data_IF_062223094570
#
_entry.id   IF_062223094570
#
_cell.length_a   1.000
_cell.length_b   1.000
_cell.length_c   1.000
_cell.angle_alpha   90.00
_cell.angle_beta   90.00
_cell.angle_gamma   90.00
#
_symmetry.space_group_name_H-M   'P 1'
#
loop_
_entity.id
_entity.type
_entity.pdbx_description
1 polymer ?
#
# COMPACT_ATOMS: atom_id res chain seq x y z
N UNK A 1 32.92 -105.02 -68.14
CA UNK A 1 31.60 -105.91 -67.99
C UNK A 1 30.64 -105.32 -67.01
N UNK A 2 29.96 -104.28 -66.14
CA UNK A 2 29.15 -103.89 -65.48
C UNK A 2 28.92 -102.29 -65.85
N UNK A 3 27.35 -102.34 -66.06
CA UNK A 3 26.62 -101.52 -66.51
C UNK A 3 26.37 -100.49 -65.02
N UNK A 4 25.80 -99.43 -65.43
CA UNK A 4 25.36 -98.73 -63.92
C UNK A 4 23.97 -98.69 -63.76
N UNK A 5 23.47 -98.33 -61.98
CA UNK A 5 22.63 -98.89 -61.40
C UNK A 5 21.87 -96.75 -61.05
N UNK A 6 21.11 -96.70 -61.51
CA UNK A 6 20.35 -95.71 -61.57
C UNK A 6 19.13 -96.10 -60.52
N UNK A 7 18.79 -95.27 -59.35
CA UNK A 7 17.80 -95.94 -58.24
C UNK A 7 17.59 -94.08 -57.56
N UNK A 8 17.24 -93.03 -57.08
CA UNK A 8 15.64 -93.66 -57.67
C UNK A 8 14.91 -92.12 -56.91
N UNK A 9 14.70 -91.37 -57.72
CA UNK A 9 13.88 -89.82 -57.32
C UNK A 9 12.93 -90.70 -56.03
N UNK A 10 13.23 -89.77 -55.08
CA UNK A 10 12.02 -89.86 -53.54
C UNK A 10 11.66 -88.17 -53.77
N UNK A 11 10.15 -88.56 -54.19
CA UNK A 11 9.34 -87.19 -54.25
C UNK A 11 9.21 -86.67 -52.85
N UNK A 12 8.89 -85.85 -51.90
CA UNK A 12 8.71 -85.74 -50.89
C UNK A 12 7.45 -85.02 -51.29
N UNK A 13 6.07 -86.24 -50.88
CA UNK A 13 4.72 -85.78 -51.47
C UNK A 13 4.31 -84.84 -50.38
N UNK A 14 3.48 -83.42 -50.94
CA UNK A 14 3.50 -82.66 -49.18
C UNK A 14 2.04 -83.35 -48.55
N UNK A 15 2.61 -82.91 -47.12
CA UNK A 15 2.05 -83.13 -45.53
C UNK A 15 0.38 -83.33 -46.42
N UNK A 16 -0.22 -84.05 -46.08
CA UNK A 16 -2.04 -83.66 -45.77
C UNK A 16 -2.36 -83.18 -44.62
N UNK A 17 -2.54 -81.47 -44.47
CA UNK A 17 -2.51 -80.68 -43.74
C UNK A 17 -4.17 -80.66 -43.52
N UNK A 18 -4.55 -80.87 -42.49
CA UNK A 18 -6.11 -81.26 -41.98
C UNK A 18 -6.61 -79.74 -42.62
N UNK A 19 -7.91 -79.44 -42.85
CA UNK A 19 -8.65 -78.51 -43.00
C UNK A 19 -8.83 -77.41 -41.66
N UNK A 20 -8.50 -77.85 -40.88
CA UNK A 20 -8.22 -76.80 -39.40
C UNK A 20 -6.93 -76.23 -39.33
N UNK A 21 -5.81 -77.51 -39.42
CA UNK A 21 -4.76 -77.16 -39.51
C UNK A 21 -4.56 -75.96 -40.76
N UNK A 22 -4.70 -75.85 -41.97
CA UNK A 22 -4.59 -75.13 -42.69
C UNK A 22 -5.52 -73.86 -42.44
N UNK A 23 -6.54 -73.69 -42.02
CA UNK A 23 -7.23 -72.62 -41.48
C UNK A 23 -6.57 -71.78 -40.00
N UNK A 24 -5.84 -72.62 -38.91
CA UNK A 24 -5.02 -72.24 -38.55
C UNK A 24 -3.46 -71.51 -38.92
N UNK A 25 -2.95 -72.14 -40.01
CA UNK A 25 -1.82 -71.10 -41.03
C UNK A 25 -2.15 -69.94 -41.71
N UNK A 26 -3.17 -70.42 -42.28
CA UNK A 26 -3.93 -69.00 -42.87
C UNK A 26 -4.36 -67.75 -42.60
N UNK A 27 -5.38 -67.77 -41.58
CA UNK A 27 -5.69 -67.24 -40.40
C UNK A 27 -4.86 -66.79 -39.28
N UNK A 28 -3.91 -67.17 -38.89
CA UNK A 28 -2.46 -66.98 -37.61
C UNK A 28 -3.77 -67.61 -36.37
N UNK A 29 -3.34 -67.97 -35.54
CA UNK A 29 -3.90 -68.10 -34.10
C UNK A 29 -4.44 -66.81 -33.84
N UNK A 30 -5.45 -66.54 -34.18
CA UNK A 30 -6.30 -65.42 -33.73
C UNK A 30 -6.94 -65.17 -32.50
N UNK A 31 -6.91 -66.27 -31.57
CA UNK A 31 -6.85 -66.59 -30.11
C UNK A 31 -5.11 -65.94 -29.38
N UNK A 32 -4.24 -65.82 -30.02
CA UNK A 32 -2.88 -65.34 -29.57
C UNK A 32 -2.91 -64.09 -29.69
N UNK A 33 -3.42 -63.39 -31.30
CA UNK A 33 -3.65 -62.16 -31.52
C UNK A 33 -4.69 -61.24 -30.12
N UNK A 34 -5.33 -62.18 -30.19
CA UNK A 34 -6.65 -61.53 -29.07
C UNK A 34 -5.69 -61.30 -27.83
N UNK A 35 -4.62 -62.21 -27.61
CA UNK A 35 -4.51 -62.10 -26.08
C UNK A 35 -3.14 -61.49 -25.85
N UNK A 36 -2.31 -61.00 -27.37
CA UNK A 36 -1.78 -60.33 -27.38
C UNK A 36 -2.16 -58.62 -26.87
N UNK A 37 -3.37 -58.27 -27.61
CA UNK A 37 -4.00 -57.16 -27.81
C UNK A 37 -4.48 -57.08 -26.44
N UNK A 38 -5.45 -58.18 -25.69
CA UNK A 38 -5.71 -57.80 -24.53
C UNK A 38 -4.59 -57.58 -23.34
N UNK A 39 -3.50 -57.99 -22.98
CA UNK A 39 -2.14 -57.82 -22.69
C UNK A 39 -1.37 -56.52 -22.81
N UNK A 40 -1.82 -55.84 -24.25
CA UNK A 40 -1.40 -54.41 -24.12
C UNK A 40 -2.15 -53.06 -23.88
N UNK A 41 -3.98 -54.02 -23.81
CA UNK A 41 -4.89 -52.64 -23.07
C UNK A 41 -4.71 -52.91 -21.85
N UNK A 42 -3.96 -53.92 -21.10
CA UNK A 42 -4.32 -53.73 -20.11
C UNK A 42 -3.10 -53.01 -19.15
N UNK A 43 -1.45 -53.06 -20.06
CA UNK A 43 -0.30 -52.11 -19.52
C UNK A 43 -0.78 -50.70 -19.95
N UNK A 44 -1.88 -50.62 -20.76
CA UNK A 44 -2.75 -49.24 -21.39
C UNK A 44 -3.36 -48.65 -19.74
N UNK A 45 -4.20 -49.87 -19.40
CA UNK A 45 -5.13 -49.75 -18.34
C UNK A 45 -4.51 -49.05 -17.02
N UNK A 46 -3.22 -49.82 -16.59
CA UNK A 46 -2.10 -50.03 -15.61
C UNK A 46 -1.55 -48.35 -15.72
N UNK A 47 -1.20 -47.97 -16.83
CA UNK A 47 -0.19 -46.71 -17.00
C UNK A 47 -1.41 -45.29 -16.29
N UNK A 48 -3.08 -45.58 -17.28
CA UNK A 48 -3.71 -44.98 -17.30
C UNK A 48 -3.89 -44.52 -15.75
N UNK A 49 -3.87 -45.69 -14.82
CA UNK A 49 -4.30 -46.13 -13.48
C UNK A 49 -3.46 -45.09 -12.54
N UNK A 50 -1.89 -45.24 -13.08
CA UNK A 50 -0.87 -44.91 -12.37
C UNK A 50 -1.05 -43.32 -12.26
N UNK A 51 -0.76 -42.68 -13.68
CA UNK A 51 -1.15 -41.27 -14.05
C UNK A 51 -2.38 -40.93 -13.39
N UNK A 52 -3.80 -41.14 -13.51
CA UNK A 52 -4.59 -40.62 -12.71
C UNK A 52 -4.33 -40.31 -10.84
N UNK A 53 -3.30 -41.66 -10.48
CA UNK A 53 -3.28 -41.72 -9.08
C UNK A 53 -1.71 -40.39 -9.10
N UNK A 54 -1.05 -40.39 -10.15
CA UNK A 54 -0.17 -39.21 -9.84
C UNK A 54 -0.87 -37.93 -9.74
N UNK A 55 -1.76 -37.42 -10.74
CA UNK A 55 -2.30 -36.67 -10.38
C UNK A 55 -3.27 -36.24 -9.79
N UNK A 56 -4.36 -36.95 -9.02
CA UNK A 56 -5.02 -37.14 -7.87
C UNK A 56 -3.55 -36.47 -6.39
N UNK A 57 -2.53 -37.12 -6.24
CA UNK A 57 -1.69 -36.67 -5.66
C UNK A 57 -1.07 -35.25 -5.72
N UNK A 58 -1.05 -34.76 -6.99
CA UNK A 58 -0.87 -33.60 -6.92
C UNK A 58 -1.86 -32.80 -6.40
N UNK A 59 -3.28 -33.11 -7.00
CA UNK A 59 -4.34 -32.48 -6.33
C UNK A 59 -4.01 -32.00 -5.32
N UNK A 60 -4.45 -33.03 -4.15
CA UNK A 60 -4.26 -33.09 -3.20
C UNK A 60 -3.17 -32.51 -2.13
N UNK A 61 -2.10 -32.29 -2.95
CA UNK A 61 -1.25 -31.45 -2.34
C UNK A 61 -0.92 -29.98 -2.45
N UNK A 62 -1.78 -29.45 -3.95
CA UNK A 62 -2.38 -27.91 -4.12
C UNK A 62 -3.59 -27.61 -3.08
N UNK A 63 -4.40 -28.65 -2.97
CA UNK A 63 -5.80 -27.91 -2.31
C UNK A 63 -4.73 -28.28 -0.55
N UNK A 64 -3.77 -28.01 -0.36
CA UNK A 64 -2.92 -28.40 1.27
C UNK A 64 -2.79 -27.19 1.03
N UNK A 65 -1.93 -26.60 -0.15
CA UNK A 65 -1.32 -25.66 -0.03
C UNK A 65 -1.94 -24.36 -0.27
N UNK A 66 -3.21 -24.37 -1.35
CA UNK A 66 -4.20 -23.43 -1.32
C UNK A 66 -4.44 -22.56 -0.03
N UNK A 67 -5.13 -24.05 0.83
CA UNK A 67 -5.46 -23.53 2.29
C UNK A 67 -4.39 -22.92 2.85
N UNK A 68 -3.08 -23.45 2.89
CA UNK A 68 -2.21 -22.39 3.75
C UNK A 68 -2.21 -21.57 3.41
N UNK A 69 -2.05 -20.82 2.47
CA UNK A 69 -2.20 -19.31 1.87
C UNK A 69 -3.50 -18.59 2.29
N UNK A 70 -4.69 -19.25 2.17
CA UNK A 70 -5.86 -18.69 2.63
C UNK A 70 -5.77 -18.69 4.26
N UNK A 71 -5.31 -19.52 4.61
CA UNK A 71 -4.96 -19.40 6.51
C UNK A 71 -3.98 -18.06 6.70
N UNK A 72 -2.97 -17.92 5.92
CA UNK A 72 -1.67 -16.94 5.86
C UNK A 72 -2.39 -15.26 5.56
N UNK A 73 -2.94 -15.74 4.42
CA UNK A 73 -3.64 -14.37 4.11
C UNK A 73 -4.76 -13.73 5.40
N UNK A 74 -5.80 -14.57 5.62
CA UNK A 74 -6.53 -14.07 6.96
C UNK A 74 -5.52 -14.00 8.19
N UNK A 75 -4.72 -14.53 8.45
CA UNK A 75 -3.86 -14.04 9.71
C UNK A 75 -2.88 -12.54 9.53
N UNK A 76 -2.60 -11.81 8.09
CA UNK A 76 -2.70 -10.95 7.68
C UNK A 76 -3.10 -9.91 7.62
N UNK A 77 -4.54 -10.42 7.40
CA UNK A 77 -5.78 -9.16 7.41
C UNK A 77 -5.99 -8.88 8.53
N UNK A 78 -5.98 -10.20 9.63
CA UNK A 78 -6.30 -9.85 11.27
C UNK A 78 -5.11 -8.83 11.80
N UNK A 79 -3.76 -9.12 11.34
CA UNK A 79 -2.71 -8.12 11.89
C UNK A 79 -2.90 -6.86 11.11
N UNK A 80 -3.39 -6.87 9.80
CA UNK A 80 -3.11 -5.19 9.28
C UNK A 80 -4.76 -4.28 9.48
N UNK A 81 -5.42 -4.87 9.35
CA UNK A 81 -7.05 -4.10 9.99
C UNK A 81 -6.60 -3.23 11.31
N UNK A 82 -6.42 -3.72 12.69
CA UNK A 82 -6.21 -2.97 13.71
C UNK A 82 -4.71 -1.84 13.67
N UNK A 83 -3.95 -2.14 12.52
CA UNK A 83 -2.77 -1.14 11.70
C UNK A 83 -2.96 0.13 11.62
N UNK A 84 -4.14 -0.28 10.66
CA UNK A 84 -4.45 0.40 9.86
C UNK A 84 -5.70 1.70 10.65
N UNK A 85 -6.24 1.33 11.56
CA UNK A 85 -7.15 2.18 12.34
C UNK A 85 -6.37 2.57 13.70
N UNK A 86 -5.10 2.30 14.06
CA UNK A 86 -4.56 3.07 14.59
C UNK A 86 -3.24 4.36 13.87
N UNK A 87 -3.35 4.37 12.95
CA UNK A 87 -2.83 4.73 11.88
C UNK A 87 -4.11 6.30 11.92
N UNK A 88 -5.07 5.95 11.83
CA UNK A 88 -6.07 6.80 11.41
C UNK A 88 -6.33 7.40 12.72
N UNK A 89 -6.34 7.08 14.15
CA UNK A 89 -6.45 7.71 15.27
C UNK A 89 -5.53 8.55 15.77
N UNK A 90 -4.38 7.89 15.12
CA UNK A 90 -2.84 8.81 15.16
C UNK A 90 -2.78 10.05 14.02
N UNK A 91 -3.55 9.90 12.95
CA UNK A 91 -3.51 11.12 11.99
C UNK A 91 -4.72 12.11 12.40
N UNK A 92 -5.84 11.43 13.42
CA UNK A 92 -6.80 12.18 14.02
C UNK A 92 -5.94 13.09 15.46
N UNK A 93 -5.05 12.57 16.05
CA UNK A 93 -4.27 13.24 16.81
C UNK A 93 -3.50 14.22 16.32
N UNK A 94 -2.94 14.57 15.52
CA UNK A 94 -1.83 15.05 14.57
C UNK A 94 -2.58 16.25 14.59
N UNK A 95 -4.05 15.97 13.66
CA UNK A 95 -4.66 17.09 13.22
C UNK A 95 -5.29 18.10 14.38
N UNK A 96 -5.87 17.48 15.21
CA UNK A 96 -6.02 18.00 16.81
C UNK A 96 -4.81 18.73 17.40
N UNK A 97 -3.70 18.34 17.45
CA UNK A 97 -2.42 19.04 17.96
C UNK A 97 -2.01 20.00 17.11
N UNK A 98 -2.49 20.06 15.98
CA UNK A 98 -2.05 21.15 14.97
C UNK A 98 -2.50 22.48 15.33
N UNK A 99 -4.44 21.74 15.10
CA UNK A 99 -4.83 23.01 15.49
C UNK A 99 -4.88 23.62 17.13
N UNK A 100 -4.24 23.07 17.78
CA UNK A 100 -3.91 23.63 19.35
C UNK A 100 -2.74 24.46 19.45
N UNK A 101 -1.44 23.85 18.58
CA UNK A 101 -0.46 24.83 18.13
C UNK A 101 -0.77 25.97 17.52
N UNK A 102 -1.77 26.62 16.83
CA UNK A 102 -2.10 27.24 15.60
C UNK A 102 -3.20 28.17 16.74
N UNK A 103 -3.94 27.32 17.79
CA UNK A 103 -4.68 28.51 18.19
C UNK A 103 -4.03 28.79 19.38
N UNK A 104 -2.65 28.30 20.20
CA UNK A 104 -1.75 28.75 21.03
C UNK A 104 -0.64 30.02 20.50
N UNK A 105 -0.50 29.72 19.43
CA UNK A 105 0.26 30.63 18.10
C UNK A 105 0.01 31.75 18.26
N UNK A 106 -1.51 32.00 17.76
CA UNK A 106 -2.78 33.06 18.20
C UNK A 106 -3.10 34.00 19.17
N UNK A 107 -2.87 33.27 19.87
CA UNK A 107 -3.14 33.61 21.36
C UNK A 107 -1.47 34.22 22.24
N UNK A 108 -0.03 33.81 21.97
CA UNK A 108 0.58 34.52 21.95
C UNK A 108 0.75 35.67 20.86
N UNK A 109 0.26 35.17 19.85
CA UNK A 109 0.35 37.05 18.89
C UNK A 109 -0.21 38.10 19.56
N UNK A 110 -1.68 37.64 20.25
CA UNK A 110 -2.54 38.56 20.47
C UNK A 110 -1.82 39.05 22.09
N UNK A 111 -1.16 38.26 23.00
CA UNK A 111 -0.56 39.20 23.86
C UNK A 111 0.41 39.83 23.72
N UNK A 112 1.73 39.50 22.79
CA UNK A 112 2.26 40.39 22.61
C UNK A 112 2.24 41.74 22.14
N UNK A 113 0.65 41.54 21.18
CA UNK A 113 0.22 42.84 20.02
C UNK A 113 -0.28 44.08 21.93
N UNK A 114 -1.23 43.21 22.40
CA UNK A 114 -1.60 43.54 23.92
C UNK A 114 -0.47 44.57 24.52
N UNK A 115 0.60 43.60 25.13
CA UNK A 115 1.65 44.21 26.25
C UNK A 115 2.54 45.08 24.89
N UNK A 116 2.64 45.30 23.78
CA UNK A 116 2.93 46.27 23.12
C UNK A 116 2.54 47.46 22.96
N UNK A 117 0.66 46.92 23.00
CA UNK A 117 0.05 48.42 22.78
C UNK A 117 0.10 49.08 24.32
N UNK A 118 -0.04 48.35 25.15
CA UNK A 118 -0.09 48.93 26.51
C UNK A 118 1.09 49.74 26.95
N UNK A 119 2.28 48.77 26.86
CA UNK A 119 3.61 49.58 27.14
C UNK A 119 3.59 50.77 26.33
N UNK A 120 3.55 50.89 25.40
CA UNK A 120 3.53 52.18 24.40
C UNK A 120 2.80 53.44 25.00
N UNK A 121 1.25 53.01 25.27
CA UNK A 121 0.41 53.63 26.07
C UNK A 121 1.16 54.49 27.40
N UNK A 122 1.66 53.34 28.61
CA UNK A 122 2.24 53.72 30.01
C UNK A 122 3.32 55.01 29.52
N UNK A 123 4.50 54.26 28.67
CA UNK A 123 5.68 55.67 28.23
C UNK A 123 4.86 56.76 27.83
N UNK A 124 3.93 56.77 26.94
CA UNK A 124 3.51 58.29 26.66
C UNK A 124 2.74 58.71 27.60
N UNK A 125 2.05 58.30 28.76
CA UNK A 125 1.04 58.58 29.57
C UNK A 125 2.47 59.04 30.73
N UNK A 126 3.19 58.63 31.13
CA UNK A 126 4.68 58.95 32.02
C UNK A 126 5.05 59.74 31.55
N UNK A 127 5.57 59.97 30.55
CA UNK A 127 6.04 61.33 29.69
C UNK A 127 5.43 62.38 29.72
N UNK A 128 4.22 61.96 29.49
CA UNK A 128 2.91 63.08 29.81
C UNK A 128 2.67 63.89 31.13
N UNK A 129 2.86 63.15 32.13
CA UNK A 129 2.84 63.26 33.51
C UNK A 129 4.03 64.15 33.37
N UNK A 130 5.22 63.53 33.87
CA UNK A 130 6.45 64.10 33.98
C UNK A 130 6.77 65.65 33.45
N UNK A 131 6.07 65.78 32.14
CA UNK A 131 6.19 66.97 31.20
C UNK A 131 5.07 67.88 31.83
N UNK A 132 3.83 67.38 32.26
CA UNK A 132 2.86 68.40 32.82
C UNK A 132 3.77 68.90 34.25
N UNK A 133 4.24 67.82 35.35
CA UNK A 133 4.64 68.09 36.77
C UNK A 133 5.88 69.41 36.82
N UNK A 134 6.97 68.92 35.40
CA UNK A 134 7.79 70.16 35.21
C UNK A 134 7.58 71.43 34.94
N UNK A 135 5.99 71.56 33.94
CA UNK A 135 5.34 72.59 33.46
C UNK A 135 5.06 73.30 34.58
N UNK A 136 4.56 72.71 35.60
CA UNK A 136 3.81 73.21 36.89
C UNK A 136 4.97 73.51 37.75
N UNK A 137 5.91 72.91 38.11
CA UNK A 137 7.25 73.78 38.88
C UNK A 137 7.73 74.98 38.42
N UNK A 138 7.64 75.00 37.22
CA UNK A 138 8.21 76.33 36.68
C UNK A 138 7.50 77.13 36.27
N UNK A 139 6.14 76.83 36.38
CA UNK A 139 4.99 78.10 36.45
C UNK A 139 5.21 78.59 37.51
N UNK A 140 4.99 77.85 38.57
CA UNK A 140 4.93 78.28 40.25
C UNK A 140 6.34 78.75 40.46
N UNK A 141 7.52 78.70 40.12
CA UNK A 141 8.42 79.17 39.71
C UNK A 141 8.78 81.13 39.35
N UNK A 142 8.16 80.56 38.34
CA UNK A 142 8.04 82.07 36.94
C UNK A 142 7.23 82.98 37.84
N UNK A 143 6.26 82.54 38.25
CA UNK A 143 4.98 82.66 38.64
C UNK A 143 3.69 83.19 37.58
N UNK A 144 3.93 82.61 35.82
CA UNK A 144 3.07 82.46 35.51
C UNK A 144 3.20 81.17 34.27
N UNK A 145 2.21 80.61 33.66
CA UNK A 145 2.33 79.40 32.94
C UNK A 145 2.99 79.70 31.36
N UNK A 146 3.51 78.71 30.39
CA UNK A 146 4.12 79.10 29.18
C UNK A 146 3.62 77.78 28.43
N UNK A 147 2.63 76.99 28.83
CA UNK A 147 1.89 76.40 27.91
C UNK A 147 0.74 77.04 26.74
N UNK A 148 0.17 76.04 25.96
CA UNK A 148 -0.73 76.19 25.13
C UNK A 148 -1.70 77.38 25.79
N UNK A 149 -2.32 77.62 26.69
CA UNK A 149 -3.11 78.11 27.55
C UNK A 149 -2.61 79.60 27.83
N UNK A 150 -0.88 79.81 27.52
CA UNK A 150 -0.96 81.35 28.33
C UNK A 150 -0.71 81.99 27.47
N UNK A 151 -0.71 83.17 27.73
CA UNK A 151 -1.03 84.44 27.42
C UNK A 151 -0.22 85.20 26.05
N UNK A 152 1.02 84.62 26.79
CA UNK A 152 2.24 84.50 25.59
C UNK A 152 1.81 83.50 23.96
N UNK A 153 1.34 82.54 24.71
CA UNK A 153 1.15 81.56 23.20
C UNK A 153 -0.23 81.76 22.38
N UNK A 154 -1.58 82.69 23.31
CA UNK A 154 -2.54 82.76 22.68
C UNK A 154 -2.16 84.32 21.49
N UNK A 155 -1.26 85.38 22.29
CA UNK A 155 -0.87 86.27 21.52
C UNK A 155 -0.14 86.17 19.94
N UNK A 156 0.68 85.70 20.37
CA UNK A 156 1.73 85.30 19.41
C UNK A 156 0.94 83.95 18.08
N UNK A 157 -0.21 83.50 18.37
CA UNK A 157 -1.09 82.64 17.54
C UNK A 157 -2.40 83.41 17.08
N UNK A 158 -2.96 84.50 17.74
CA UNK A 158 -3.49 85.68 17.12
C UNK A 158 -2.90 86.76 16.28
N UNK A 159 -2.09 86.37 16.41
CA UNK A 159 -1.15 87.18 15.52
C UNK A 159 -0.14 86.70 14.22
N UNK A 160 -0.79 85.84 13.94
CA UNK A 160 -0.37 84.51 12.76
C UNK A 160 -1.67 85.05 11.81
N UNK A 161 -1.69 85.79 10.92
CA UNK A 161 -2.28 85.68 9.76
C UNK A 161 -2.97 84.85 9.45
N UNK A 162 -4.13 84.23 8.88
CA UNK A 162 -4.41 82.77 8.46
C UNK A 162 -4.02 83.13 6.44
N UNK A 163 -2.39 82.17 6.39
CA UNK A 163 -2.03 82.32 4.96
C UNK A 163 -3.57 81.21 4.33
N UNK A 164 -3.20 81.86 3.01
CA UNK A 164 -5.18 81.37 2.30
C UNK A 164 -4.75 79.66 1.51
N UNK A 165 -5.81 79.53 1.80
CA UNK A 165 -6.50 78.27 0.86
C UNK A 165 -6.15 79.29 -0.94
#
# INVERSE_FOLDING_TARGET
>A
MASPKHVGGGGMSPSRVTLMERQALEKGDVSMLATLRIGELDKLVAKMKQRKATCLAAVAQYEKEIAHIDTEAKNIAERYAPLCKRLEQRREERAQLQQQVAGVAKQFGDILSSTKRQLRASTHERVQHIRLEASLELAGARGYALGKESTVYQRTSALRPAAGK
#
